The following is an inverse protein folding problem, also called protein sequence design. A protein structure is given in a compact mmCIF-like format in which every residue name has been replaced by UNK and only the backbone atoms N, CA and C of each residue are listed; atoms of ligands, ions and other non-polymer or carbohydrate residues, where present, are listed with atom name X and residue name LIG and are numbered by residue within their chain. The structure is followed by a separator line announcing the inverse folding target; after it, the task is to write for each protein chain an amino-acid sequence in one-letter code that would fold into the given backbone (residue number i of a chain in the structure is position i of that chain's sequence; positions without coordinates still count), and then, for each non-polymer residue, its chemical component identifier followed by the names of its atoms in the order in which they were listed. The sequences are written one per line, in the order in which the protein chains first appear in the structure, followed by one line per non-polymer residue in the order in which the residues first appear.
data_IF_817136496169
#
_entry.id   IF_817136496169
#
_cell.length_a   1.000
_cell.length_b   1.000
_cell.length_c   1.000
_cell.angle_alpha   90.00
_cell.angle_beta   90.00
_cell.angle_gamma   90.00
#
_symmetry.space_group_name_H-M   'P 1'
#
loop_
_entity.id
_entity.type
_entity.pdbx_description
1 polymer ?
#
# COMPACT_ATOMS: atom_id res chain seq x y z
N UNK A 1 12.97 12.83 5.99
CA UNK A 1 12.44 11.78 6.72
C UNK A 1 11.57 11.51 5.66
N UNK A 2 11.57 9.93 5.26
CA UNK A 2 11.17 9.05 4.13
C UNK A 2 9.83 9.17 4.21
N UNK A 3 8.30 9.40 2.84
CA UNK A 3 7.25 9.35 3.09
C UNK A 3 6.53 7.88 3.41
N UNK A 4 5.69 7.65 4.07
CA UNK A 4 5.14 6.11 4.10
C UNK A 4 3.28 6.04 4.18
N UNK A 5 2.72 5.54 3.50
CA UNK A 5 1.37 5.15 4.08
C UNK A 5 1.55 4.19 4.48
N UNK A 6 0.90 3.52 5.77
CA UNK A 6 0.11 2.47 6.43
C UNK A 6 -1.11 2.12 5.95
N UNK A 7 -1.31 0.83 6.17
CA UNK A 7 -2.90 0.53 5.41
C UNK A 7 -3.15 -0.72 6.91
N UNK A 8 -4.23 -0.76 7.00
CA UNK A 8 -4.79 -1.51 8.01
C UNK A 8 -5.44 -2.29 7.12
N UNK A 9 -5.64 -3.89 7.44
CA UNK A 9 -6.18 -4.82 6.44
C UNK A 9 -8.11 -5.03 7.27
N UNK A 10 -8.81 -5.83 6.21
CA UNK A 10 -9.87 -6.35 6.91
C UNK A 10 -9.71 -7.64 7.38
N UNK A 11 -10.28 -7.89 8.28
CA UNK A 11 -10.03 -9.46 9.16
C UNK A 11 -9.97 -10.55 8.04
N UNK A 12 -9.10 -11.38 8.34
CA UNK A 12 -8.73 -12.11 7.28
C UNK A 12 -7.39 -12.26 6.13
N UNK A 13 -6.80 -10.98 6.08
CA UNK A 13 -6.49 -10.38 5.15
C UNK A 13 -4.62 -9.91 6.05
N UNK A 14 -4.73 -9.52 7.49
CA UNK A 14 -3.59 -8.71 7.94
C UNK A 14 -2.15 -9.77 8.39
N UNK A 15 -1.21 -9.25 8.42
CA UNK A 15 0.11 -10.31 9.05
C UNK A 15 -0.08 -10.50 10.37
N UNK A 16 0.50 -11.25 10.89
CA UNK A 16 1.26 -12.47 9.88
C UNK A 16 0.67 -13.68 9.51
N UNK A 17 -0.40 -14.23 9.71
CA UNK A 17 -1.08 -15.27 8.94
C UNK A 17 -2.27 -14.90 7.73
N UNK A 18 -2.26 -13.93 7.51
CA UNK A 18 -2.81 -13.32 6.16
C UNK A 18 -2.09 -12.02 5.77
N UNK A 19 -0.87 -12.17 4.59
CA UNK A 19 -0.09 -11.35 4.11
C UNK A 19 0.25 -10.20 4.07
N UNK A 20 -0.95 -9.31 3.57
CA UNK A 20 -1.78 -7.99 3.57
C UNK A 20 -0.91 -8.03 2.24
N UNK A 21 -0.18 -6.46 1.77
CA UNK A 21 0.21 -6.43 0.85
C UNK A 21 1.31 -7.41 0.04
N UNK A 22 1.78 -8.31 0.63
CA UNK A 22 2.30 -9.34 0.35
C UNK A 22 1.88 -10.98 0.24
N UNK A 23 0.76 -10.89 0.23
CA UNK A 23 0.12 -12.08 0.05
C UNK A 23 -0.03 -12.83 -1.40
N UNK A 24 -0.57 -13.77 -1.62
CA UNK A 24 0.49 -15.09 -2.94
C UNK A 24 -1.43 -14.71 -3.72
N UNK A 25 -2.31 -13.63 -3.68
CA UNK A 25 -3.67 -13.75 -4.12
C UNK A 25 -3.54 -13.12 -5.63
N UNK A 26 -3.70 -13.64 -6.71
CA UNK A 26 -3.51 -12.75 -8.11
C UNK A 26 -4.27 -11.56 -7.80
N UNK A 27 -5.21 -11.08 -7.36
CA UNK A 27 -5.71 -9.65 -6.79
C UNK A 27 -4.82 -8.70 -6.21
N UNK A 28 -4.21 -9.41 -5.41
CA UNK A 28 -2.89 -8.98 -4.45
C UNK A 28 -1.58 -8.45 -5.57
N UNK A 29 -1.29 -9.43 -6.34
CA UNK A 29 0.11 -9.36 -7.69
C UNK A 29 -0.23 -8.21 -8.23
N UNK A 30 -1.88 -7.95 -8.64
CA UNK A 30 -2.12 -6.78 -10.06
C UNK A 30 -2.47 -5.63 -8.81
N UNK A 31 -2.56 -5.64 -7.59
CA UNK A 31 -2.86 -3.98 -6.95
C UNK A 31 -1.23 -4.13 -6.97
N UNK A 32 -0.17 -4.71 -6.58
CA UNK A 32 1.36 -4.61 -6.21
C UNK A 32 1.77 -4.06 -7.82
N UNK A 33 1.57 -5.15 -8.63
CA UNK A 33 2.27 -4.18 -10.12
C UNK A 33 1.44 -2.51 -10.37
N UNK A 34 0.83 -2.32 -9.67
CA UNK A 34 0.23 -0.69 -9.96
C UNK A 34 0.92 0.00 -9.40
N UNK A 35 1.46 -0.36 -7.57
CA UNK A 35 1.87 0.35 -7.16
C UNK A 35 3.62 0.01 -7.42
N UNK A 36 4.10 -0.21 -8.18
CA UNK A 36 5.46 -0.25 -8.60
C UNK A 36 5.64 0.48 -9.59
N UNK A 37 4.55 0.43 -10.11
CA UNK A 37 4.59 1.55 -11.58
C UNK A 37 4.71 2.90 -11.35
N UNK A 38 4.41 3.46 -9.77
CA UNK A 38 5.19 4.95 -9.86
C UNK A 38 6.61 4.40 -9.18
N UNK A 39 7.20 5.34 -9.54
CA UNK A 39 8.70 5.22 -9.56
C UNK A 39 9.54 5.93 -7.99
N UNK A 40 8.43 6.17 -7.51
CA UNK A 40 8.04 7.05 -6.36
C UNK A 40 8.47 6.06 -5.20
N UNK A 41 7.54 4.69 -5.40
CA UNK A 41 7.62 3.80 -4.19
C UNK A 41 8.79 3.43 -4.24
N UNK A 42 9.56 3.21 -3.27
CA UNK A 42 10.31 2.35 -3.11
C UNK A 42 10.73 1.38 -2.43
N UNK A 43 9.92 0.86 -1.24
CA UNK A 43 10.16 -0.08 -0.60
C UNK A 43 8.40 -0.45 0.03
N UNK A 44 7.73 -1.96 0.27
CA UNK A 44 6.95 -2.52 0.00
C UNK A 44 6.53 -3.53 1.21
N UNK A 45 6.20 -2.98 2.30
CA UNK A 45 5.79 -4.21 3.20
C UNK A 45 4.73 -4.43 3.85
N UNK A 46 4.43 -5.97 4.24
CA UNK A 46 3.02 -6.47 4.49
C UNK A 46 1.76 -5.18 4.80
N UNK A 47 2.34 -4.03 5.89
CA UNK A 47 1.41 -3.53 6.37
C UNK A 47 1.75 -1.83 5.62
N UNK A 48 2.80 -1.75 4.90
CA UNK A 48 3.42 -0.34 4.53
C UNK A 48 4.06 -0.05 3.08
N UNK A 49 3.96 0.75 2.69
CA UNK A 49 4.45 1.73 1.41
C UNK A 49 5.31 2.52 1.77
N UNK A 50 6.41 2.78 1.58
CA UNK A 50 7.22 3.86 1.71
C UNK A 50 8.04 3.85 0.41
N UNK A 51 8.03 5.32 0.14
CA UNK A 51 7.95 6.48 -0.95
C UNK A 51 9.17 7.21 -0.87
N UNK A 52 9.88 7.68 -1.94
CA UNK A 52 10.95 8.76 -1.83
C UNK A 52 10.56 9.73 -0.87
N UNK A 53 11.64 10.27 -0.38
CA UNK A 53 11.56 11.56 0.50
C UNK A 53 10.85 13.02 -0.39
N UNK A 54 11.54 12.84 -1.31
CA UNK A 54 11.23 14.19 -2.80
C UNK A 54 10.27 13.79 -3.05
N UNK A 55 9.26 12.43 -3.34
CA UNK A 55 8.12 12.32 -4.00
C UNK A 55 6.82 13.45 -3.47
N UNK A 56 5.89 13.89 -5.05
CA UNK A 56 4.87 14.91 -4.97
C UNK A 56 4.14 14.09 -4.05
N UNK A 57 3.75 15.62 -3.13
CA UNK A 57 2.88 15.12 -2.17
C UNK A 57 1.43 15.00 -3.23
N UNK A 58 1.23 15.38 -4.28
CA UNK A 58 -0.02 14.53 -4.98
C UNK A 58 0.01 13.10 -5.18
N UNK A 59 1.53 12.51 -5.76
CA UNK A 59 1.22 11.38 -5.63
C UNK A 59 0.92 10.03 -4.54
N UNK A 60 1.43 10.69 -3.29
CA UNK A 60 1.22 9.97 -1.72
C UNK A 60 -0.15 10.15 -1.78
N UNK A 61 -1.43 11.01 -2.05
CA UNK A 61 -2.35 10.79 -1.80
C UNK A 61 -3.45 10.43 -2.90
N UNK A 62 -2.65 10.31 -4.51
CA UNK A 62 -2.85 9.73 -5.55
C UNK A 62 -3.36 8.23 -4.80
N UNK A 63 -1.67 7.57 -4.57
CA UNK A 63 -1.21 6.19 -4.01
C UNK A 63 -2.47 5.90 -3.05
N UNK A 64 -2.34 6.50 -1.99
CA UNK A 64 -3.76 6.70 -0.60
C UNK A 64 -4.76 6.46 -1.14
N UNK A 65 -5.73 6.98 -1.85
CA UNK A 65 -7.34 7.18 -2.59
C UNK A 65 -6.94 6.14 -3.16
N UNK A 66 -5.91 5.33 -3.91
CA UNK A 66 -6.27 4.01 -4.49
C UNK A 66 -6.14 3.24 -3.84
N UNK A 67 -5.22 2.88 -2.56
CA UNK A 67 -5.18 1.81 -1.69
C UNK A 67 -6.99 1.94 -0.80
N UNK A 68 -7.30 2.95 -0.66
CA UNK A 68 -8.80 3.53 -0.09
C UNK A 68 -9.77 2.98 -1.08
N UNK A 69 -9.69 2.76 -2.13
CA UNK A 69 -10.77 1.84 -2.77
C UNK A 69 -10.81 0.68 -3.26
N UNK A 70 -9.35 -0.29 -2.70
CA UNK A 70 -9.60 -1.32 -2.08
C UNK A 70 -10.25 -2.05 -1.30
N UNK A 71 -11.61 -1.59 -0.79
CA UNK A 71 -12.24 -1.33 0.48
C UNK A 71 -12.58 -3.00 0.69
N UNK A 72 -12.22 -3.93 -0.39
CA UNK A 72 -12.26 -5.40 -0.02
C UNK A 72 -11.35 -5.88 0.83
N UNK A 73 -10.27 -5.19 1.10
CA UNK A 73 -8.51 -5.77 1.44
C UNK A 73 -8.22 -4.58 2.09
N UNK A 74 -8.07 -3.47 2.51
CA UNK A 74 -8.06 -2.29 3.24
C UNK A 74 -9.35 -1.70 3.97
N UNK A 75 -8.83 -1.41 4.96
CA UNK A 75 -10.42 -1.02 6.30
C UNK A 75 -9.62 0.41 6.19
N UNK A 76 -8.03 0.75 6.37
CA UNK A 76 -8.08 2.05 6.69
C UNK A 76 -6.71 2.19 6.18
N UNK A 77 -6.34 3.67 5.55
CA UNK A 77 -5.16 4.27 5.39
C UNK A 77 -4.47 5.57 6.07
N UNK A 78 -3.63 5.84 6.22
CA UNK A 78 -2.37 6.20 7.33
C UNK A 78 -1.07 6.71 6.40
N UNK A 79 -1.35 7.92 6.64
CA UNK A 79 0.04 8.72 5.39
C UNK A 79 0.92 9.70 6.76
N UNK A 80 2.36 9.20 6.52
CA UNK A 80 3.19 9.55 7.42
C UNK A 80 4.24 10.01 6.27
#
# INVERSE_FOLDING_TARGET
MARSIRVTFRPGWGAPEGKGLLAREERIRTLLRVLVSYPEVRHILPDRISLDAGADPRVLETVARFLQRQEWLIQSVEVH
#
